data_IF_910219278437
#
_entry.id   IF_910219278437
#
_cell.length_a   1.000
_cell.length_b   1.000
_cell.length_c   1.000
_cell.angle_alpha   90.00
_cell.angle_beta   90.00
_cell.angle_gamma   90.00
#
_symmetry.space_group_name_H-M   'P 1'
#
loop_
_entity.id
_entity.type
_entity.pdbx_description
1 polymer ?
#
# COMPACT_ATOMS: atom_id res chain seq x y z
N UNK A 1 19.29 31.29 9.65
CA UNK A 1 20.25 32.62 10.29
C UNK A 1 21.70 31.83 10.63
N UNK A 2 22.93 32.77 10.81
CA UNK A 2 24.10 31.92 10.61
C UNK A 2 24.95 32.95 11.76
N UNK A 3 24.87 33.03 13.21
CA UNK A 3 25.73 33.84 13.61
C UNK A 3 25.10 35.64 13.61
N UNK A 4 23.38 35.80 13.48
CA UNK A 4 23.09 36.83 13.64
C UNK A 4 22.68 37.22 12.20
N UNK A 5 23.62 36.83 10.85
CA UNK A 5 23.59 37.24 9.58
C UNK A 5 22.73 36.11 8.66
N UNK A 6 22.08 36.99 7.24
CA UNK A 6 20.86 36.32 6.82
C UNK A 6 21.89 35.41 6.05
N UNK A 7 22.46 33.96 5.45
CA UNK A 7 23.05 33.07 4.53
C UNK A 7 22.60 33.20 3.39
N UNK A 8 21.64 32.68 3.02
CA UNK A 8 21.57 32.60 1.79
C UNK A 8 20.87 33.86 0.81
N UNK A 9 21.76 33.86 -0.60
CA UNK A 9 21.40 35.39 -1.31
C UNK A 9 19.89 35.17 -1.63
N UNK A 10 19.10 34.05 -1.57
CA UNK A 10 17.90 34.20 -1.92
C UNK A 10 17.55 32.81 -1.44
N UNK A 11 16.27 33.24 -0.57
CA UNK A 11 15.30 32.07 0.11
C UNK A 11 13.60 32.31 -1.00
N UNK A 12 13.58 30.91 -1.54
CA UNK A 12 12.66 30.70 -1.94
C UNK A 12 11.63 29.90 -1.67
N UNK A 13 10.34 30.51 -1.87
CA UNK A 13 8.85 30.22 -0.60
C UNK A 13 7.99 29.58 -2.17
N UNK A 14 7.20 28.91 -1.51
CA UNK A 14 5.83 28.08 -2.13
C UNK A 14 4.77 29.12 -2.06
N UNK A 15 4.66 29.75 -0.96
CA UNK A 15 3.33 30.44 -0.92
C UNK A 15 3.68 32.04 0.12
N UNK A 16 2.67 32.80 -0.31
CA UNK A 16 2.67 34.40 0.64
C UNK A 16 2.51 34.05 1.82
N UNK A 17 1.90 33.36 2.27
CA UNK A 17 1.82 32.85 3.86
C UNK A 17 3.09 32.68 4.45
N UNK A 18 3.99 32.16 3.45
CA UNK A 18 5.50 31.66 4.39
C UNK A 18 6.31 33.00 4.33
N UNK A 19 5.92 34.06 3.56
CA UNK A 19 6.67 35.36 3.12
C UNK A 19 6.52 36.41 4.46
N UNK A 20 4.66 36.27 4.89
CA UNK A 20 4.40 36.86 6.32
C UNK A 20 5.09 36.22 7.11
N UNK A 21 4.75 35.22 7.65
CA UNK A 21 5.96 34.43 8.64
C UNK A 21 7.44 34.41 8.86
N UNK A 22 7.25 34.49 7.57
CA UNK A 22 8.88 35.17 7.40
C UNK A 22 9.33 36.16 8.26
N UNK A 23 8.52 37.29 7.94
CA UNK A 23 8.80 38.69 8.35
C UNK A 23 8.13 38.50 10.09
N UNK A 24 7.49 37.80 10.50
CA UNK A 24 7.06 37.67 11.81
C UNK A 24 8.45 37.34 12.58
N UNK A 25 8.65 36.35 11.99
CA UNK A 25 9.75 35.26 12.88
C UNK A 25 11.44 35.58 12.72
N UNK A 26 11.95 36.03 10.82
CA UNK A 26 13.14 36.46 10.90
C UNK A 26 12.74 37.74 9.97
N UNK A 27 12.74 38.94 10.37
CA UNK A 27 12.81 39.90 9.82
C UNK A 27 14.02 40.41 8.47
N UNK A 28 14.77 40.20 9.17
CA UNK A 28 16.13 40.51 8.44
C UNK A 28 15.99 39.79 6.91
N UNK A 29 15.29 38.58 6.57
CA UNK A 29 15.26 37.31 5.73
C UNK A 29 14.21 38.08 4.69
N UNK A 30 13.55 39.06 5.07
CA UNK A 30 12.51 39.03 4.18
C UNK A 30 12.75 39.79 3.00
N UNK A 31 13.95 40.75 2.50
CA UNK A 31 14.60 41.45 1.32
C UNK A 31 14.85 39.93 0.91
N UNK A 32 15.47 39.23 0.96
CA UNK A 32 15.75 37.81 0.48
C UNK A 32 14.78 36.32 -0.29
N UNK A 33 13.67 37.28 0.26
CA UNK A 33 12.17 36.36 0.10
C UNK A 33 11.56 36.52 -1.27
N UNK A 34 12.37 35.56 -2.04
CA UNK A 34 11.00 35.39 -3.61
C UNK A 34 10.27 34.00 -3.12
N UNK A 35 8.98 34.59 -3.82
CA UNK A 35 7.98 33.57 -3.41
C UNK A 35 7.69 33.10 -5.16
N UNK A 36 8.21 31.78 -5.86
CA UNK A 36 8.03 31.59 -6.79
C UNK A 36 7.19 30.29 -7.16
N UNK A 37 5.99 30.08 -6.09
CA UNK A 37 5.66 28.37 -5.98
C UNK A 37 6.61 27.16 -6.13
N UNK A 38 5.73 25.98 -5.82
CA UNK A 38 6.27 24.54 -5.63
C UNK A 38 6.46 23.92 -6.54
N UNK A 39 8.15 24.01 -6.96
CA UNK A 39 8.31 23.40 -8.29
C UNK A 39 7.95 21.68 -7.90
N UNK A 40 8.04 21.13 -6.98
CA UNK A 40 7.98 19.57 -6.52
C UNK A 40 6.37 19.58 -7.00
N UNK A 41 5.72 20.14 -6.62
CA UNK A 41 4.12 20.31 -7.01
C UNK A 41 3.52 20.80 -8.58
N UNK A 42 4.46 21.65 -9.15
CA UNK A 42 4.60 21.37 -10.67
C UNK A 42 4.80 19.68 -11.19
N UNK A 43 6.34 19.28 -10.70
CA UNK A 43 6.38 17.99 -11.55
C UNK A 43 5.06 16.99 -10.91
N UNK A 44 4.54 16.87 -9.75
CA UNK A 44 3.57 16.33 -9.35
C UNK A 44 1.49 16.59 -10.35
N UNK A 45 1.97 17.46 -10.45
CA UNK A 45 0.96 18.19 -11.64
C UNK A 45 1.03 17.69 -12.92
N UNK A 46 2.37 17.90 -13.66
CA UNK A 46 2.70 17.11 -14.91
C UNK A 46 3.02 15.91 -14.83
N UNK A 47 2.84 14.98 -13.98
CA UNK A 47 3.15 13.74 -14.21
C UNK A 47 1.64 12.94 -13.22
N UNK A 48 0.51 13.44 -13.32
CA UNK A 48 -0.79 13.05 -13.28
C UNK A 48 -1.14 12.22 -14.33
N UNK A 49 -0.81 11.98 -15.73
CA UNK A 49 -1.64 11.01 -16.59
C UNK A 49 -0.83 9.98 -16.14
N UNK A 50 0.98 9.80 -15.55
CA UNK A 50 1.32 8.78 -15.35
C UNK A 50 0.66 7.95 -14.19
N UNK A 51 -0.52 7.85 -13.57
CA UNK A 51 -0.81 7.44 -12.76
C UNK A 51 -1.13 5.73 -13.12
N UNK A 52 -1.51 5.25 -14.44
CA UNK A 52 -1.63 4.22 -14.43
C UNK A 52 0.03 3.55 -14.30
N UNK A 53 0.97 3.97 -14.49
CA UNK A 53 2.36 3.51 -14.70
C UNK A 53 2.54 3.27 -13.52
N UNK A 54 2.52 4.32 -12.41
CA UNK A 54 3.02 3.97 -10.99
C UNK A 54 2.00 3.21 -10.27
N UNK A 55 1.13 2.64 -10.60
CA UNK A 55 0.31 2.10 -10.08
C UNK A 55 1.19 0.43 -10.32
N UNK A 56 1.33 0.26 -11.35
CA UNK A 56 1.77 -0.76 -12.08
C UNK A 56 3.25 -1.11 -11.68
N UNK A 57 3.95 0.02 -11.66
CA UNK A 57 5.17 -0.29 -11.32
C UNK A 57 5.49 -0.36 -9.56
N UNK A 58 4.38 -0.22 -8.45
CA UNK A 58 4.20 -0.79 -7.33
C UNK A 58 3.12 -1.52 -6.85
N UNK A 59 3.09 -2.38 -8.00
CA UNK A 59 2.05 -4.00 -8.25
C UNK A 59 0.48 -3.81 -7.96
N UNK A 60 0.17 -2.49 -8.07
CA UNK A 60 -1.30 -2.11 -7.55
C UNK A 60 -2.33 -2.29 -8.79
N UNK A 61 -3.11 -3.73 -8.42
CA UNK A 61 -3.66 -3.75 -9.78
C UNK A 61 -5.05 -2.65 -10.14
N UNK A 62 -5.20 -2.67 -10.63
CA UNK A 62 -6.38 -1.08 -11.30
C UNK A 62 -7.73 -1.07 -10.43
N UNK A 63 -8.18 -2.18 -9.66
CA UNK A 63 -9.16 -2.55 -8.96
C UNK A 63 -8.73 -2.16 -7.58
N UNK A 64 -7.97 -2.52 -7.46
CA UNK A 64 -7.65 -2.05 -5.61
C UNK A 64 -7.44 -0.76 -5.12
N UNK A 65 -8.12 -0.49 -4.02
CA UNK A 65 -7.95 0.53 -3.25
C UNK A 65 -6.67 0.16 -2.92
N UNK A 66 -5.94 1.35 -3.40
CA UNK A 66 -4.35 2.12 -2.56
C UNK A 66 -4.31 2.67 -1.57
N UNK A 67 -3.64 2.61 -0.47
CA UNK A 67 -3.58 3.62 0.74
C UNK A 67 -2.17 3.82 0.80
N UNK A 68 -1.96 5.18 0.60
CA UNK A 68 -0.74 5.57 1.36
C UNK A 68 -0.48 5.97 2.80
N UNK A 69 -0.16 6.31 3.37
CA UNK A 69 0.15 6.29 4.62
C UNK A 69 1.24 7.07 5.10
N UNK A 70 1.66 8.40 5.26
CA UNK A 70 2.92 8.96 5.35
C UNK A 70 2.45 9.59 7.09
N UNK A 71 3.99 9.61 6.98
CA UNK A 71 4.65 10.11 8.96
C UNK A 71 5.48 11.21 8.62
N UNK A 72 5.20 12.47 9.25
CA UNK A 72 6.38 13.40 9.88
C UNK A 72 7.44 12.35 11.05
N UNK A 73 8.48 13.01 11.52
CA UNK A 73 8.90 12.35 12.46
C UNK A 73 8.78 13.30 13.66
N UNK A 74 8.18 12.99 14.91
CA UNK A 74 8.94 13.57 16.25
C UNK A 74 8.02 12.65 17.03
N UNK A 75 7.86 12.32 18.19
CA UNK A 75 7.00 11.32 19.16
C UNK A 75 5.54 11.61 19.35
N UNK A 76 5.56 13.12 18.42
CA UNK A 76 3.70 13.52 17.91
C UNK A 76 3.40 12.97 16.81
N UNK A 77 3.94 12.60 16.07
CA UNK A 77 4.41 12.22 14.57
C UNK A 77 2.92 11.04 14.66
N UNK A 78 2.57 10.57 13.71
CA UNK A 78 1.52 9.46 13.10
C UNK A 78 2.30 8.34 13.94
N UNK A 79 3.36 7.92 13.41
CA UNK A 79 4.25 6.67 13.90
C UNK A 79 4.96 6.75 15.37
N UNK A 80 5.09 8.14 15.86
CA UNK A 80 5.80 8.05 17.25
C UNK A 80 4.24 8.01 17.78
N UNK A 81 2.82 7.99 17.66
CA UNK A 81 1.70 8.16 18.25
C UNK A 81 0.87 6.79 18.27
N UNK A 82 1.21 6.54 16.75
CA UNK A 82 0.67 4.98 16.59
C UNK A 82 0.92 4.18 15.89
N UNK A 83 2.24 3.50 16.02
CA UNK A 83 3.11 2.73 16.08
C UNK A 83 2.58 1.55 15.27
N UNK A 84 1.69 1.10 15.60
CA UNK A 84 1.11 0.06 15.08
C UNK A 84 -0.07 0.12 13.86
N UNK A 85 -0.34 1.57 13.44
CA UNK A 85 -0.98 1.62 12.58
C UNK A 85 -1.20 0.86 11.50
N UNK A 86 0.32 0.77 10.88
CA UNK A 86 0.53 -0.16 9.74
C UNK A 86 0.44 -1.46 9.41
N UNK A 87 0.75 -2.01 10.99
CA UNK A 87 0.17 -3.67 10.73
C UNK A 87 -1.57 -3.87 10.93
N UNK A 88 -2.13 -2.60 11.66
CA UNK A 88 -3.39 -2.78 11.84
C UNK A 88 -4.27 -2.84 10.71
N UNK A 89 -3.70 -1.70 9.83
CA UNK A 89 -4.18 -1.47 8.50
C UNK A 89 -4.02 -2.73 7.68
N UNK A 90 -2.50 -3.45 7.57
CA UNK A 90 -2.38 -4.64 6.51
C UNK A 90 -3.33 -5.85 7.04
N UNK A 91 -3.77 -5.91 8.13
CA UNK A 91 -3.83 -6.80 9.41
C UNK A 91 -5.53 -7.10 8.67
N UNK A 92 -6.47 -5.60 9.04
CA UNK A 92 -7.92 -5.07 8.79
C UNK A 92 -8.30 -4.86 7.15
N UNK A 93 -7.19 -4.32 5.90
CA UNK A 93 -7.39 -4.82 4.55
C UNK A 93 -7.01 -5.88 3.82
N UNK A 94 -8.32 -6.78 3.91
CA UNK A 94 -7.93 -8.20 2.92
C UNK A 94 -7.19 -8.17 1.25
N UNK A 95 -6.25 -8.39 1.06
CA UNK A 95 -5.29 -8.87 0.30
C UNK A 95 -5.97 -9.04 -1.07
N UNK A 96 -7.21 -8.42 -1.41
CA UNK A 96 -7.74 -8.79 -2.76
C UNK A 96 -8.62 -7.75 -3.17
N UNK A 97 -7.91 -6.75 -2.94
CA UNK A 97 -9.15 -4.98 -3.41
C UNK A 97 -8.04 -4.34 -2.56
N UNK A 98 -6.97 -4.19 -2.02
CA UNK A 98 -5.81 -3.39 -1.08
C UNK A 98 -4.80 -3.47 -0.94
N UNK A 99 -4.00 -2.37 -1.55
CA UNK A 99 -2.55 -2.28 -1.21
C UNK A 99 -2.22 -1.11 0.09
N UNK A 100 -1.40 -1.30 0.41
CA UNK A 100 -0.99 0.05 1.05
C UNK A 100 0.70 0.07 1.70
N UNK A 101 1.16 1.27 1.26
CA UNK A 101 2.58 2.30 1.51
C UNK A 101 2.56 2.77 2.74
N UNK A 102 4.08 2.84 2.73
CA UNK A 102 4.34 3.91 3.37
C UNK A 102 5.34 4.76 3.24
N UNK A 103 5.54 5.59 3.62
CA UNK A 103 6.45 6.67 3.30
C UNK A 103 6.53 7.82 4.58
N UNK A 104 7.67 6.90 5.48
CA UNK A 104 8.24 7.72 6.63
C UNK A 104 9.10 8.83 6.11
N UNK A 105 8.90 9.87 7.03
CA UNK A 105 9.85 11.15 7.05
C UNK A 105 11.49 10.95 7.19
N UNK A 106 12.59 11.37 6.08
CA UNK A 106 13.52 10.64 5.80
C UNK A 106 14.50 11.46 6.76
N UNK A 107 14.07 11.86 8.32
CA UNK A 107 14.77 12.33 9.44
C UNK A 107 14.60 10.62 9.95
N UNK A 108 13.35 9.90 10.19
CA UNK A 108 13.61 8.40 10.40
C UNK A 108 14.36 7.27 10.19
N UNK A 109 14.62 7.78 8.97
CA UNK A 109 16.30 7.11 7.74
C UNK A 109 17.40 7.42 8.84
N UNK A 110 17.55 8.68 8.11
CA UNK A 110 18.79 9.19 8.79
C UNK A 110 19.08 8.91 10.26
N UNK A 111 18.27 8.53 11.29
CA UNK A 111 17.85 8.24 12.98
C UNK A 111 18.54 7.14 12.90
N UNK A 112 17.92 6.04 12.33
CA UNK A 112 17.98 4.64 12.76
C UNK A 112 18.40 3.82 11.83
N UNK A 113 18.52 4.35 10.64
CA UNK A 113 19.31 3.53 9.43
C UNK A 113 18.11 2.12 8.88
N UNK A 114 18.31 2.02 7.37
CA UNK A 114 17.48 1.39 6.89
C UNK A 114 16.90 -0.03 7.42
N UNK A 115 18.17 -0.97 7.60
CA UNK A 115 17.95 -2.00 8.58
C UNK A 115 16.97 -1.65 9.65
N UNK A 116 17.07 -0.65 10.54
CA UNK A 116 16.29 -0.68 11.88
C UNK A 116 14.80 0.05 11.15
N UNK A 117 14.40 0.26 10.24
CA UNK A 117 12.99 0.74 9.79
C UNK A 117 13.23 -0.59 9.07
N UNK A 118 13.88 -1.22 8.34
CA UNK A 118 13.42 -2.68 7.97
C UNK A 118 13.03 -3.65 9.10
N UNK A 119 13.70 -3.88 9.97
CA UNK A 119 13.04 -4.89 11.74
C UNK A 119 11.86 -4.34 12.08
N UNK A 120 11.55 -3.14 11.81
CA UNK A 120 10.33 -2.41 12.88
C UNK A 120 9.18 -3.14 12.20
N UNK A 121 9.26 -2.79 10.68
CA UNK A 121 8.34 -3.26 9.52
C UNK A 121 8.44 -4.41 9.35
N UNK A 122 9.44 -5.78 9.79
CA UNK A 122 9.31 -6.65 8.79
C UNK A 122 8.16 -7.58 8.68
N UNK A 123 7.45 -7.24 9.70
CA UNK A 123 5.95 -8.24 9.63
C UNK A 123 4.63 -7.70 8.52
N UNK A 124 5.37 -6.12 8.36
CA UNK A 124 4.31 -5.62 7.44
C UNK A 124 4.79 -5.75 6.48
N UNK A 125 6.01 -5.39 5.94
CA UNK A 125 7.18 -6.35 4.79
C UNK A 125 6.53 -7.91 4.00
N UNK A 126 6.59 -8.59 4.95
CA UNK A 126 6.29 -10.10 4.79
C UNK A 126 4.54 -9.80 4.61
N UNK A 127 4.24 -9.40 5.05
CA UNK A 127 2.33 -8.87 4.55
C UNK A 127 2.38 -8.41 3.58
N UNK A 128 3.48 -7.77 2.59
CA UNK A 128 3.33 -7.18 1.80
C UNK A 128 3.16 -5.89 1.38
N UNK A 129 3.20 -5.00 2.77
CA UNK A 129 3.97 -3.26 2.81
C UNK A 129 4.94 -3.10 1.76
N UNK A 130 4.37 -1.90 0.97
CA UNK A 130 5.06 -1.29 0.40
C UNK A 130 5.81 -0.11 0.78
N UNK A 131 7.37 -0.43 1.04
CA UNK A 131 8.21 0.15 1.65
C UNK A 131 8.79 1.66 0.90
N UNK A 132 8.12 2.67 0.73
CA UNK A 132 8.97 3.61 -0.35
C UNK A 132 10.08 4.20 0.55
N UNK A 133 11.32 4.41 -0.60
CA UNK A 133 12.57 5.13 0.32
C UNK A 133 12.13 6.52 0.33
N UNK A 134 13.29 7.62 1.44
CA UNK A 134 12.79 8.64 1.73
C UNK A 134 13.41 9.59 0.14
N UNK A 135 14.11 9.21 -0.36
CA UNK A 135 14.96 10.34 -1.45
C UNK A 135 13.71 10.61 -2.63
N UNK A 136 13.19 9.11 -2.96
CA UNK A 136 11.93 9.56 -4.40
C UNK A 136 10.78 8.43 -4.24
N UNK A 137 9.75 8.69 -4.85
CA UNK A 137 8.53 7.48 -5.08
C UNK A 137 7.42 7.84 -4.89
N UNK A 138 7.78 8.71 -3.39
CA UNK A 138 6.53 9.07 -2.62
C UNK A 138 5.38 9.93 -3.31
N UNK A 139 5.99 11.10 -4.11
CA UNK A 139 4.81 11.41 -5.06
C UNK A 139 4.38 10.81 -5.93
N UNK A 140 5.13 9.83 -6.24
CA UNK A 140 4.20 8.96 -7.60
C UNK A 140 3.58 8.13 -6.71
N UNK A 141 3.59 7.72 -5.49
CA UNK A 141 2.78 7.05 -4.50
C UNK A 141 1.66 7.60 -4.44
N UNK A 142 1.69 9.29 -4.23
CA UNK A 142 0.66 9.89 -4.17
C UNK A 142 -0.48 10.28 -5.19
N UNK A 143 0.30 10.22 -6.14
CA UNK A 143 -0.13 10.46 -7.69
C UNK A 143 -0.98 8.59 -7.66
N UNK A 144 -0.13 7.56 -7.63
CA UNK A 144 -1.12 6.32 -7.72
C UNK A 144 -2.32 6.07 -6.45
N UNK A 145 -2.25 7.01 -5.93
CA UNK A 145 -3.19 6.75 -4.09
C UNK A 145 -4.60 6.91 -4.42
N UNK A 146 -5.28 6.17 -4.14
CA UNK A 146 -7.16 6.26 -3.63
C UNK A 146 -6.91 7.19 -2.52
N UNK A 147 -6.17 6.77 -1.49
CA UNK A 147 -6.64 7.44 -0.19
C UNK A 147 -5.47 7.47 0.45
N UNK A 148 -5.22 9.12 1.25
CA UNK A 148 -3.74 9.22 2.01
C UNK A 148 -4.14 9.01 3.41
N UNK A 149 -3.41 8.49 4.34
CA UNK A 149 -3.74 8.49 5.73
C UNK A 149 -2.70 9.40 6.43
N UNK A 150 -2.77 10.38 7.00
CA UNK A 150 -1.11 10.99 7.57
C UNK A 150 -1.19 11.83 8.39
N UNK A 151 -0.01 12.53 9.09
CA UNK A 151 -0.47 13.83 9.73
C UNK A 151 -0.21 14.91 9.69
N UNK A 152 0.32 15.52 10.33
CA UNK A 152 0.25 17.01 10.12
C UNK A 152 1.56 17.35 9.33
N UNK A 153 1.65 16.56 8.10
CA UNK A 153 3.10 16.94 7.19
C UNK A 153 2.53 17.52 5.90
N UNK A 154 3.90 18.01 5.43
CA UNK A 154 3.67 18.15 4.06
C UNK A 154 3.47 17.37 3.05
N UNK A 155 2.80 16.18 2.87
CA UNK A 155 3.38 15.28 2.13
C UNK A 155 1.87 14.64 2.39
N UNK A 156 1.19 14.79 3.38
CA UNK A 156 -0.41 14.91 3.43
C UNK A 156 -0.88 16.06 2.99
N UNK A 157 0.01 16.93 3.17
CA UNK A 157 -1.36 18.28 2.13
C UNK A 157 -0.83 17.93 0.71
N UNK A 158 0.12 17.58 0.18
CA UNK A 158 -0.09 16.86 -1.43
C UNK A 158 -0.99 16.04 -1.77
N UNK A 159 -1.21 15.33 -0.64
CA UNK A 159 -1.97 14.03 -1.21
C UNK A 159 -3.80 14.94 -0.93
N UNK A 160 -4.06 15.68 -0.56
CA UNK A 160 -5.35 16.46 -0.37
C UNK A 160 -5.40 18.20 -1.77
N UNK A 161 -4.27 18.37 -1.87
CA UNK A 161 -3.95 19.09 -3.04
C UNK A 161 -4.08 18.28 -4.56
N UNK A 162 -3.40 17.19 -4.99
CA UNK A 162 -4.04 16.13 -5.84
C UNK A 162 -5.56 15.41 -5.79
N UNK A 163 -6.46 16.15 -4.81
CA UNK A 163 -7.66 15.74 -4.72
C UNK A 163 -7.92 14.36 -3.92
N UNK A 164 -6.94 14.13 -3.61
CA UNK A 164 -7.12 12.84 -2.55
C UNK A 164 -8.06 12.78 -1.71
N UNK A 165 -9.02 11.83 -1.17
CA UNK A 165 -9.37 11.38 0.45
C UNK A 165 -8.17 11.12 1.32
N UNK A 166 -8.22 12.58 2.67
CA UNK A 166 -7.48 12.28 3.45
C UNK A 166 -7.79 11.72 4.56
N UNK A 167 -7.17 10.93 5.54
CA UNK A 167 -7.72 10.69 6.89
C UNK A 167 -6.25 11.37 7.57
N UNK A 168 -6.77 11.98 8.82
CA UNK A 168 -5.83 12.29 10.12
C UNK A 168 -5.63 11.77 10.95
N UNK A 169 -4.63 10.55 11.52
CA UNK A 169 -4.41 9.66 12.13
C UNK A 169 -3.36 10.16 13.82
N UNK A 170 -2.76 11.32 13.04
CA UNK A 170 -2.62 12.51 14.23
C UNK A 170 -2.36 13.48 13.90
N UNK A 171 -3.15 15.05 14.69
CA UNK A 171 -2.74 16.20 14.55
C UNK A 171 -2.49 17.03 15.52
N UNK A 172 -1.27 16.80 16.27
CA UNK A 172 -0.96 17.78 17.17
C UNK A 172 -1.07 19.48 16.76
N UNK A 173 -2.08 20.07 17.30
CA UNK A 173 -2.32 21.36 16.67
C UNK A 173 -1.79 22.32 16.72
N UNK A 174 -0.59 22.28 18.06
CA UNK A 174 0.35 23.10 18.62
C UNK A 174 1.95 23.05 17.68
N UNK A 175 1.64 22.15 17.14
CA UNK A 175 2.66 22.14 16.16
C UNK A 175 2.73 22.41 14.93
N UNK A 176 1.02 23.11 14.42
CA UNK A 176 1.05 23.65 13.10
C UNK A 176 1.11 25.40 13.23
N UNK A 177 1.65 25.71 12.12
CA UNK A 177 1.81 27.16 11.64
C UNK A 177 0.01 27.15 11.28
N UNK A 178 0.04 28.34 12.30
CA UNK A 178 -1.11 29.36 12.06
C UNK A 178 -1.33 30.34 10.48
N UNK A 179 -2.36 29.70 9.57
CA UNK A 179 -2.82 30.34 8.38
C UNK A 179 -2.15 29.31 7.35
N UNK A 180 -1.52 28.25 7.64
CA UNK A 180 -0.64 27.40 6.72
C UNK A 180 -1.73 26.55 6.20
N UNK A 181 -1.54 25.55 5.05
CA UNK A 181 -2.30 24.57 4.45
C UNK A 181 -2.33 23.18 5.17
N UNK A 182 -1.48 23.40 6.23
CA UNK A 182 -1.43 22.01 7.12
C UNK A 182 -2.58 22.46 8.19
N UNK A 183 -2.65 23.60 8.57
CA UNK A 183 -3.69 24.02 9.04
C UNK A 183 -5.10 23.99 8.72
N UNK A 184 -5.27 24.43 7.54
CA UNK A 184 -6.72 24.15 6.33
C UNK A 184 -7.04 22.53 6.58
N UNK A 185 -5.58 21.40 6.08
CA UNK A 185 -5.93 20.62 6.33
C UNK A 185 -6.57 19.74 6.99
N UNK A 186 -6.01 20.49 8.47
CA UNK A 186 -6.96 19.92 10.15
C UNK A 186 -8.68 20.38 10.01
N UNK A 187 -8.89 21.19 9.61
CA UNK A 187 -10.21 21.87 8.90
C UNK A 187 -11.12 21.17 8.67
N UNK A 188 -10.16 20.48 7.43
CA UNK A 188 -11.81 19.92 6.58
C UNK A 188 -11.14 18.36 5.97
N UNK A 189 -9.78 18.00 6.69
CA UNK A 189 -9.85 16.33 6.61
C UNK A 189 -10.18 15.71 8.01
N UNK A 190 -11.05 14.45 7.56
CA UNK A 190 -11.55 14.03 8.50
C UNK A 190 -10.69 13.15 9.11
N UNK A 191 -10.48 12.89 11.21
CA UNK A 191 -10.13 12.58 11.80
C UNK A 191 -10.28 10.51 10.85
N UNK A 192 -9.05 9.82 11.66
CA UNK A 192 -8.87 8.32 11.28
C UNK A 192 -9.25 7.65 12.69
N UNK A 193 -10.11 6.93 13.34
CA UNK A 193 -10.69 6.86 14.50
C UNK A 193 -9.96 5.44 15.26
N UNK A 194 -8.56 5.68 16.05
CA UNK A 194 -8.41 4.39 17.13
C UNK A 194 -9.60 3.61 17.52
N UNK A 195 -9.53 2.46 17.21
CA UNK A 195 -10.10 1.33 17.55
C UNK A 195 -11.52 0.99 17.16
N UNK A 196 -11.70 1.79 15.88
CA UNK A 196 -12.79 1.76 14.93
C UNK A 196 -12.21 0.82 13.75
N UNK A 197 -13.22 0.38 12.96
CA UNK A 197 -13.13 -0.35 11.73
C UNK A 197 -12.17 0.43 11.11
N UNK A 198 -10.90 -0.09 10.76
CA UNK A 198 -10.55 0.83 9.91
C UNK A 198 -10.65 0.52 8.22
N UNK A 199 -10.61 -0.68 7.77
CA UNK A 199 -11.66 -1.18 6.45
C UNK A 199 -12.52 0.05 6.49
N UNK A 200 -13.26 -0.08 7.33
CA UNK A 200 -14.58 0.80 7.00
C UNK A 200 -14.77 2.23 7.21
N UNK A 201 -13.41 3.05 7.73
CA UNK A 201 -12.84 4.17 7.53
C UNK A 201 -12.50 4.87 6.04
N UNK A 202 -11.44 3.56 5.46
CA UNK A 202 -11.07 3.71 3.93
C UNK A 202 -12.23 3.98 3.46
N UNK A 203 -13.18 2.71 3.15
CA UNK A 203 -13.71 2.55 2.35
C UNK A 203 -14.66 3.86 2.60
N UNK A 204 -15.10 4.47 3.50
CA UNK A 204 -15.95 5.82 3.55
C UNK A 204 -15.48 6.53 3.00
N UNK A 205 -13.83 6.78 3.23
CA UNK A 205 -12.89 7.66 2.90
C UNK A 205 -13.07 8.25 0.86
N UNK A 206 -12.84 6.84 0.75
CA UNK A 206 -13.40 6.76 -0.84
C UNK A 206 -14.47 6.71 -1.53
N UNK A 207 -15.13 6.40 -0.95
CA UNK A 207 -16.65 6.74 -1.07
C UNK A 207 -17.41 7.99 -1.29
N UNK A 208 -17.30 8.62 0.12
CA UNK A 208 -17.75 10.31 0.00
C UNK A 208 -16.28 11.05 -0.47
N UNK A 209 -15.69 10.80 -1.14
CA UNK A 209 -14.64 12.00 -1.25
C UNK A 209 -15.90 12.96 -2.68
N UNK A 210 -15.49 14.26 -2.59
CA UNK A 210 -16.37 15.57 -2.93
C UNK A 210 -15.01 15.80 -3.98
N UNK A 211 -14.75 15.89 -5.69
CA UNK A 211 -14.10 16.75 -6.01
C UNK A 211 -13.65 17.80 -6.01
N UNK A 212 -12.47 18.55 -5.23
CA UNK A 212 -12.35 19.92 -5.56
C UNK A 212 -12.41 20.30 -3.59
N UNK A 213 -13.06 19.37 -3.17
CA UNK A 213 -12.86 19.20 -1.54
C UNK A 213 -11.77 20.17 -0.45
N UNK A 214 -10.90 20.33 -1.28
CA UNK A 214 -9.62 20.74 -0.59
C UNK A 214 -9.18 22.11 -1.41
N UNK A 215 -9.79 22.67 -1.77
CA UNK A 215 -9.60 24.14 -2.48
C UNK A 215 -8.67 25.06 -1.56
N UNK A 216 -8.95 25.34 -0.46
CA UNK A 216 -7.90 26.01 0.15
C UNK A 216 -6.27 25.23 0.83
N UNK A 217 -6.82 24.33 0.89
CA UNK A 217 -5.41 23.56 0.78
C UNK A 217 -4.68 23.77 -0.61
N UNK A 218 -5.12 23.89 -1.82
CA UNK A 218 -4.71 23.86 -2.87
C UNK A 218 -4.03 25.06 -2.77
N UNK A 219 -4.49 26.60 -2.59
CA UNK A 219 -4.17 27.23 -2.86
C UNK A 219 -2.95 27.99 -2.20
N UNK A 220 -2.91 27.35 -0.48
CA UNK A 220 -2.01 27.43 0.29
C UNK A 220 -0.20 27.07 -0.12
N UNK A 221 -1.02 25.39 -1.01
CA UNK A 221 0.89 24.33 -1.75
C UNK A 221 1.69 25.53 -2.56
N UNK A 222 0.93 26.01 -3.20
CA UNK A 222 1.40 26.83 -3.98
C UNK A 222 1.55 28.09 -4.57
N UNK A 223 1.65 29.08 -4.48
CA UNK A 223 1.05 30.90 -5.28
C UNK A 223 1.11 30.56 -6.86
N UNK A 224 1.96 30.14 -7.31
CA UNK A 224 1.84 29.53 -8.64
C UNK A 224 2.00 28.33 -9.54
N UNK A 225 0.91 27.35 -9.42
CA UNK A 225 0.90 26.06 -9.44
C UNK A 225 1.22 25.77 -11.09
N UNK A 226 1.95 25.34 -11.38
CA UNK A 226 2.77 24.89 -12.95
C UNK A 226 3.69 26.52 -13.61
N UNK A 227 4.13 27.00 -12.96
CA UNK A 227 4.92 28.36 -13.39
C UNK A 227 6.17 28.15 -11.94
N UNK A 228 6.38 27.36 -10.84
CA UNK A 228 7.39 27.10 -10.36
C UNK A 228 8.72 27.22 -11.05
N UNK A 229 8.59 26.45 -11.99
CA UNK A 229 9.58 26.28 -13.20
C UNK A 229 10.13 27.45 -13.56
N UNK A 230 9.44 28.07 -14.03
CA UNK A 230 9.90 29.02 -15.08
C UNK A 230 9.79 30.43 -14.19
N UNK A 231 9.76 30.39 -12.73
CA UNK A 231 9.74 31.89 -11.87
C UNK A 231 11.00 31.13 -11.40
N UNK A 232 11.40 30.07 -11.20
CA UNK A 232 12.95 29.85 -10.53
C UNK A 232 13.66 30.01 -11.52
N UNK A 233 13.97 29.03 -12.80
CA UNK A 233 14.82 29.83 -13.78
C UNK A 233 14.81 31.32 -13.95
N UNK A 234 13.84 31.99 -14.03
CA UNK A 234 14.25 33.55 -14.20
C UNK A 234 14.72 34.36 -13.02
N UNK A 235 14.44 33.43 -11.38
CA UNK A 235 15.23 33.99 -10.68
C UNK A 235 16.68 33.57 -10.37
N UNK A 236 16.80 31.81 -11.11
CA UNK A 236 17.88 31.33 -11.09
C UNK A 236 19.46 32.08 -11.97
N UNK A 237 18.64 32.67 -12.61
CA UNK A 237 19.41 33.35 -14.24
C UNK A 237 19.67 35.33 -13.62
N UNK A 238 18.52 35.47 -12.86
CA UNK A 238 18.77 37.50 -12.49
C UNK A 238 19.92 37.01 -11.34
N UNK A 239 20.11 36.04 -10.28
CA UNK A 239 21.10 36.22 -9.65
C UNK A 239 22.37 35.90 -10.11
N UNK A 240 22.64 35.15 -11.24
CA UNK A 240 23.82 35.34 -11.95
C UNK A 240 24.61 36.55 -12.86
N UNK A 241 23.32 37.20 -12.78
CA UNK A 241 23.61 38.41 -13.48
C UNK A 241 23.60 38.30 -15.43
N UNK A 242 23.15 36.57 -15.55
CA UNK A 242 23.02 36.28 -17.11
C UNK A 242 21.57 36.83 -17.65
N UNK A 243 21.37 36.31 -18.62
CA UNK A 243 20.24 36.36 -20.00
C UNK A 243 19.53 34.79 -19.62
N UNK A 244 17.93 34.79 -19.20
CA UNK A 244 17.63 33.82 -19.39
C UNK A 244 17.89 33.11 -20.82
N UNK A 245 17.96 31.98 -20.74
CA UNK A 245 18.35 30.85 -21.72
C UNK A 245 16.65 31.34 -22.95
N UNK A 246 16.77 31.44 -24.14
CA UNK A 246 15.29 31.38 -25.13
C UNK A 246 14.96 29.90 -25.11
N UNK A 247 13.82 29.75 -25.05
CA UNK A 247 12.94 28.40 -24.93
C UNK A 247 12.31 27.76 -23.67
N UNK A 248 11.18 27.43 -23.98
CA UNK A 248 10.94 26.04 -22.82
C UNK A 248 11.34 25.08 -21.72
N UNK A 249 10.77 26.08 -20.95
CA UNK A 249 11.02 25.39 -19.25
C UNK A 249 10.70 23.75 -19.13
N UNK A 250 11.49 23.22 -18.83
CA UNK A 250 11.76 21.60 -18.97
C UNK A 250 11.19 21.59 -17.09
N UNK A 251 9.71 21.12 -16.90
CA UNK A 251 9.12 20.09 -15.76
C UNK A 251 9.39 18.81 -16.01
N UNK A 252 10.27 18.06 -15.04
CA UNK A 252 10.80 16.72 -15.51
C UNK A 252 10.02 15.92 -14.88
N UNK A 253 9.05 15.39 -15.48
CA UNK A 253 8.35 14.11 -14.55
C UNK A 253 8.63 13.40 -13.50
N UNK A 254 8.38 12.64 -12.72
CA UNK A 254 8.60 11.74 -11.59
C UNK A 254 8.99 11.01 -11.93
N UNK A 255 10.36 10.09 -11.42
CA UNK A 255 10.60 8.72 -12.06
C UNK A 255 9.85 7.61 -11.14
N UNK A 256 9.72 6.47 -11.78
CA UNK A 256 8.77 5.45 -11.17
C UNK A 256 9.46 5.27 -10.32
N UNK A 257 8.51 4.94 -9.30
CA UNK A 257 9.16 4.35 -7.80
C UNK A 257 9.92 3.14 -7.98
N UNK A 258 10.75 3.22 -6.98
CA UNK A 258 11.47 1.68 -6.48
C UNK A 258 10.94 1.57 -5.00
N UNK A 259 10.12 0.54 -4.86
CA UNK A 259 9.65 0.41 -3.80
C UNK A 259 9.83 -0.97 -3.39
N UNK A 260 10.01 -1.14 -2.00
CA UNK A 260 10.51 -3.04 -1.42
C UNK A 260 9.22 -3.32 -0.91
N UNK A 261 8.29 -4.14 -1.78
CA UNK A 261 7.58 -5.14 -1.55
C UNK A 261 8.23 -6.32 -2.12
N UNK A 262 7.39 -7.58 -1.16
CA UNK A 262 7.25 -8.73 -1.45
C UNK A 262 5.86 -9.67 -1.94
N UNK A 263 4.97 -10.72 -2.72
CA UNK A 263 4.37 -11.39 -2.64
C UNK A 263 3.53 -11.93 -1.30
N UNK A 264 3.06 -11.91 -1.12
CA UNK A 264 1.98 -12.65 0.32
C UNK A 264 2.61 -13.71 0.46
N UNK A 265 4.25 -14.25 1.29
CA UNK A 265 4.36 -15.52 1.61
C UNK A 265 3.19 -16.18 2.62
N UNK A 266 2.19 -15.73 3.83
CA UNK A 266 1.17 -16.23 4.72
C UNK A 266 -0.07 -15.20 4.17
N UNK A 267 -0.74 -16.47 4.43
CA UNK A 267 -2.30 -15.38 4.23
C UNK A 267 -3.10 -16.00 5.14
N UNK A 268 -4.25 -15.92 5.91
CA UNK A 268 -5.05 -16.50 6.99
C UNK A 268 -6.58 -16.02 5.99
N UNK A 269 -7.43 -17.46 5.84
CA UNK A 269 -8.84 -17.11 4.99
C UNK A 269 -9.50 -17.91 5.79
N UNK A 270 -10.87 -17.14 5.80
CA UNK A 270 -12.09 -17.47 6.42
C UNK A 270 -12.92 -17.63 4.92
N UNK A 271 -13.66 -18.86 5.08
CA UNK A 271 -14.37 -18.49 3.78
C UNK A 271 -16.09 -19.40 3.78
N UNK A 272 -17.05 -18.84 3.29
CA UNK A 272 -18.14 -19.53 3.11
C UNK A 272 -18.85 -20.05 1.90
N UNK A 273 -19.33 -20.94 2.09
CA UNK A 273 -20.23 -22.06 0.84
C UNK A 273 -21.04 -21.23 0.46
N UNK A 274 -21.31 -20.34 -0.65
CA UNK A 274 -22.36 -19.68 -1.27
C UNK A 274 -23.40 -20.64 -2.33
N UNK A 275 -23.11 -21.21 -2.59
CA UNK A 275 -23.47 -22.52 -3.47
C UNK A 275 -23.07 -24.24 -3.37
N UNK A 276 -23.39 -24.58 -4.48
CA UNK A 276 -22.96 -26.34 -4.48
C UNK A 276 -21.09 -26.55 -4.68
N UNK A 277 -21.17 -25.02 -5.92
CA UNK A 277 -19.88 -25.27 -6.55
C UNK A 277 -18.96 -23.31 -6.43
N UNK A 278 -20.18 -22.95 -5.25
CA UNK A 278 -19.42 -21.53 -5.50
C UNK A 278 -19.02 -21.10 -4.00
N UNK A 279 -17.48 -20.56 -3.64
CA UNK A 279 -16.96 -20.14 -2.51
C UNK A 279 -16.96 -18.85 -2.64
N UNK A 280 -17.14 -18.41 -1.23
CA UNK A 280 -16.70 -16.79 -0.70
C UNK A 280 -15.72 -16.26 0.08
N UNK A 281 -14.80 -15.65 -0.31
CA UNK A 281 -13.22 -15.88 0.59
C UNK A 281 -13.02 -13.96 1.36
N UNK A 282 -12.68 -14.13 2.69
CA UNK A 282 -11.75 -13.17 3.14
C UNK A 282 -10.48 -13.55 3.71
N UNK A 283 -9.41 -12.61 2.66
CA UNK A 283 -7.87 -13.93 2.77
C UNK A 283 -7.06 -12.16 2.91
N UNK A 284 -6.42 -12.53 4.44
CA UNK A 284 -5.94 -11.49 5.54
C UNK A 284 -4.63 -11.92 5.53
N UNK A 285 -3.70 -10.90 5.52
CA UNK A 285 -1.75 -11.21 5.76
C UNK A 285 -1.53 -12.32 6.88
N UNK A 286 -1.30 -13.36 7.20
CA UNK A 286 -0.83 -14.21 8.56
C UNK A 286 0.35 -13.18 9.21
N UNK A 287 0.95 -12.63 8.63
CA UNK A 287 2.27 -12.21 9.43
C UNK A 287 1.98 -10.82 10.11
N UNK A 288 0.77 -10.10 9.67
CA UNK A 288 0.43 -8.85 10.56
C UNK A 288 -1.12 -9.54 11.57
N UNK A 289 -1.64 -10.34 11.50
CA UNK A 289 -2.42 -10.75 12.58
C UNK A 289 -1.36 -11.50 13.68
N UNK A 290 -0.31 -11.75 13.53
CA UNK A 290 0.69 -12.28 14.61
C UNK A 290 0.89 -11.01 15.58
N UNK A 291 0.43 -11.38 16.81
CA UNK A 291 0.27 -10.57 18.30
C UNK A 291 -0.31 -9.66 18.37
N UNK A 292 -1.47 -8.89 17.65
CA UNK A 292 -1.96 -8.24 16.90
C UNK A 292 -2.85 -7.71 18.34
N UNK A 293 -2.00 -6.28 18.21
CA UNK A 293 -3.48 -5.27 19.38
C UNK A 293 -4.90 -5.31 18.65
N UNK A 294 -5.09 -5.59 17.61
CA UNK A 294 -6.84 -5.17 17.34
C UNK A 294 -7.64 -6.31 17.09
N UNK A 295 -8.59 -6.13 17.53
CA UNK A 295 -9.46 -7.46 17.58
C UNK A 295 -10.16 -8.28 16.30
N UNK A 296 -9.97 -6.81 15.09
CA UNK A 296 -10.21 -7.46 13.70
C UNK A 296 -9.20 -7.17 12.68
N UNK A 297 -9.54 -8.34 11.69
CA UNK A 297 -10.69 -8.83 11.29
C UNK A 297 -10.82 -9.99 12.42
N UNK A 298 -12.36 -10.52 12.27
CA UNK A 298 -12.88 -11.45 12.66
C UNK A 298 -13.31 -12.18 11.75
N UNK A 299 -11.76 -13.57 12.08
CA UNK A 299 -11.82 -14.81 10.76
C UNK A 299 -12.42 -15.91 11.60
N UNK A 300 -13.70 -16.15 11.43
CA UNK A 300 -14.20 -17.80 11.81
C UNK A 300 -13.78 -18.71 10.80
N UNK A 301 -13.59 -19.86 11.57
CA UNK A 301 -13.13 -21.16 11.20
C UNK A 301 -12.20 -20.99 9.90
N UNK A 302 -10.85 -19.96 10.45
CA UNK A 302 -10.08 -20.05 9.50
C UNK A 302 -8.83 -20.23 9.18
N UNK A 303 -8.31 -21.04 7.85
CA UNK A 303 -7.40 -21.79 7.65
C UNK A 303 -5.84 -21.05 7.48
N UNK A 304 -4.65 -21.46 7.37
CA UNK A 304 -3.53 -20.96 7.27
C UNK A 304 -2.86 -21.49 5.79
N UNK A 305 -2.50 -20.36 4.91
CA UNK A 305 -2.23 -21.04 3.49
C UNK A 305 -0.56 -20.27 3.78
N UNK A 306 0.62 -21.07 3.36
CA UNK A 306 2.02 -20.89 4.02
C UNK A 306 2.45 -21.01 2.84
N UNK A 307 3.53 -20.07 2.44
CA UNK A 307 4.78 -20.31 1.49
C UNK A 307 5.32 -21.53 2.23
N UNK A 308 6.25 -22.92 1.42
CA UNK A 308 6.99 -23.85 2.13
C UNK A 308 8.06 -23.22 2.58
N UNK A 309 8.94 -22.17 1.90
CA UNK A 309 9.50 -21.19 2.13
C UNK A 309 9.65 -20.44 3.50
N UNK A 310 8.34 -20.23 4.06
CA UNK A 310 8.37 -19.25 4.69
C UNK A 310 9.25 -19.11 6.32
N UNK A 311 9.30 -17.77 6.40
CA UNK A 311 11.35 -17.54 7.23
C UNK A 311 10.35 -17.47 8.42
N UNK A 312 9.26 -17.63 9.07
CA UNK A 312 8.49 -17.65 10.66
C UNK A 312 8.16 -19.45 10.88
N UNK A 313 8.90 -20.27 11.77
CA UNK A 313 8.77 -21.60 11.72
C UNK A 313 7.59 -21.66 12.31
N UNK A 314 6.54 -21.13 13.00
CA UNK A 314 5.14 -21.45 13.72
C UNK A 314 4.15 -20.88 13.12
N UNK A 315 4.32 -19.86 12.03
CA UNK A 315 3.58 -19.91 10.65
C UNK A 315 3.64 -20.92 10.10
N UNK A 316 4.86 -21.01 9.50
CA UNK A 316 4.91 -22.54 8.45
C UNK A 316 4.68 -23.74 8.99
N UNK A 317 4.72 -24.25 10.62
CA UNK A 317 4.17 -25.33 11.02
C UNK A 317 3.06 -25.83 11.16
N UNK A 318 2.07 -24.37 11.38
CA UNK A 318 0.75 -24.72 11.12
C UNK A 318 -0.19 -24.44 10.37
N UNK A 319 0.24 -24.25 9.03
CA UNK A 319 -0.42 -24.43 7.78
C UNK A 319 -1.44 -25.42 7.18
N UNK A 320 -2.48 -25.15 7.08
CA UNK A 320 -3.73 -26.64 6.55
C UNK A 320 -3.30 -26.18 5.06
N UNK A 321 -2.69 -25.10 4.18
CA UNK A 321 -2.40 -24.93 2.84
C UNK A 321 -0.80 -24.40 2.59
N UNK A 322 0.16 -25.80 2.54
CA UNK A 322 1.45 -25.36 1.74
C UNK A 322 1.75 -25.34 0.49
N UNK A 323 2.19 -23.87 0.06
CA UNK A 323 2.55 -23.79 -1.70
C UNK A 323 3.76 -23.46 -2.02
N UNK A 324 4.25 -23.44 -2.96
CA UNK A 324 5.12 -23.07 -3.85
C UNK A 324 4.73 -22.54 -4.58
N UNK A 325 5.80 -21.45 -5.47
CA UNK A 325 5.70 -20.65 -6.92
C UNK A 325 7.18 -21.47 -7.55
N UNK A 326 7.60 -22.37 -7.01
CA UNK A 326 8.76 -22.66 -7.96
C UNK A 326 8.12 -23.64 -8.65
N UNK A 327 7.85 -23.37 -9.86
CA UNK A 327 7.82 -25.30 -11.16
C UNK A 327 8.70 -25.77 -11.47
N UNK A 328 9.92 -25.53 -11.59
CA UNK A 328 10.84 -26.31 -11.53
C UNK A 328 11.07 -28.05 -11.54
N UNK A 329 10.58 -28.48 -10.89
CA UNK A 329 10.31 -29.71 -10.44
C UNK A 329 8.99 -29.97 -9.52
N UNK A 330 7.91 -29.70 -10.19
CA UNK A 330 6.34 -29.58 -9.40
C UNK A 330 5.74 -30.71 -8.88
N UNK A 331 6.07 -32.01 -9.85
CA UNK A 331 5.85 -33.20 -9.47
C UNK A 331 6.26 -33.63 -8.38
N UNK A 332 7.57 -33.42 -8.13
CA UNK A 332 8.31 -34.05 -7.44
C UNK A 332 8.89 -33.57 -5.71
N UNK A 333 8.09 -32.16 -6.00
CA UNK A 333 8.21 -31.56 -4.78
C UNK A 333 6.77 -31.44 -4.45
N UNK A 334 5.30 -32.11 -5.02
CA UNK A 334 4.08 -32.34 -4.27
C UNK A 334 4.28 -33.29 -3.39
N UNK A 335 5.11 -34.41 -4.32
CA UNK A 335 5.31 -35.70 -3.53
C UNK A 335 5.96 -35.16 -2.06
N UNK A 336 6.84 -35.03 -1.93
CA UNK A 336 8.18 -34.62 -0.89
C UNK A 336 7.23 -33.57 0.18
N UNK A 337 6.59 -32.59 -0.15
CA UNK A 337 5.79 -31.61 0.12
C UNK A 337 4.72 -32.51 1.21
N UNK A 338 4.27 -33.38 1.09
CA UNK A 338 3.06 -34.23 1.60
C UNK A 338 3.51 -35.07 2.58
N UNK A 339 4.91 -35.41 2.18
CA UNK A 339 5.51 -36.27 3.60
C UNK A 339 6.30 -35.34 4.93
N UNK A 340 6.66 -34.09 4.18
CA UNK A 340 7.62 -33.14 5.00
C UNK A 340 6.55 -32.54 5.82
N UNK A 341 5.04 -32.20 5.21
CA UNK A 341 4.20 -31.21 6.03
C UNK A 341 2.55 -32.37 5.81
N UNK A 342 3.02 -33.22 6.84
CA UNK A 342 2.21 -33.86 7.21
C UNK A 342 0.42 -33.62 7.95
N UNK A 343 0.70 -32.37 8.34
CA UNK A 343 -0.61 -32.00 9.11
C UNK A 343 -1.30 -30.48 7.52
N UNK A 344 -0.79 -30.33 6.65
CA UNK A 344 -1.41 -29.90 5.49
C UNK A 344 -2.27 -30.63 4.94
N UNK A 345 -3.60 -30.28 4.60
CA UNK A 345 -4.72 -30.97 4.15
C UNK A 345 -4.88 -30.85 2.37
N UNK A 346 -3.74 -29.53 2.05
CA UNK A 346 -3.38 -29.59 0.77
C UNK A 346 -1.77 -29.05 0.30
N UNK A 347 -1.32 -29.55 -0.32
CA UNK A 347 -0.05 -28.99 -0.95
C UNK A 347 -0.39 -28.34 -2.47
N UNK A 348 0.51 -27.43 -2.53
CA UNK A 348 -0.24 -26.67 -3.87
C UNK A 348 1.29 -26.12 -4.70
N UNK A 349 1.26 -26.01 -6.14
CA UNK A 349 2.39 -25.38 -6.68
C UNK A 349 1.43 -24.60 -7.86
N UNK A 350 1.78 -23.19 -7.30
CA UNK A 350 1.33 -21.85 -8.25
C UNK A 350 2.16 -21.83 -9.78
N UNK A 351 1.70 -21.75 -10.65
CA UNK A 351 2.38 -21.39 -11.54
C UNK A 351 1.28 -20.39 -12.33
N UNK A 352 2.00 -18.94 -12.58
CA UNK A 352 1.12 -17.91 -13.03
C UNK A 352 -0.49 -17.72 -12.89
N UNK A 353 -1.59 -18.60 -13.22
CA UNK A 353 -2.88 -18.23 -12.75
C UNK A 353 -3.49 -19.47 -12.70
N UNK A 354 -2.86 -20.41 -12.97
CA UNK A 354 -3.27 -22.04 -12.07
C UNK A 354 -1.99 -22.45 -11.33
N UNK A 355 -3.07 -23.91 -10.63
CA UNK A 355 -2.15 -24.31 -9.72
C UNK A 355 -2.70 -25.84 -9.92
N UNK A 356 -1.80 -26.97 -9.42
CA UNK A 356 -1.45 -27.89 -9.16
C UNK A 356 -1.88 -28.32 -7.66
N UNK A 357 -2.71 -29.11 -6.91
CA UNK A 357 -2.92 -29.03 -5.70
C UNK A 357 -3.16 -30.69 -5.33
N UNK A 358 -2.39 -31.22 -4.17
CA UNK A 358 -2.52 -32.57 -3.81
C UNK A 358 -3.27 -32.57 -2.81
N UNK A 359 -4.42 -33.64 -2.28
CA UNK A 359 -5.44 -33.24 -1.21
C UNK A 359 -4.88 -34.25 -0.72
N UNK A 360 -4.51 -34.15 1.11
CA UNK A 360 -4.30 -35.48 1.56
C UNK A 360 -5.78 -36.41 1.66
N UNK A 361 -4.96 -37.42 1.22
CA UNK A 361 -5.80 -39.18 1.39
C UNK A 361 -6.75 -38.48 0.46
N UNK A 362 -6.52 -37.61 -0.88
CA UNK A 362 -7.57 -37.40 -1.96
C UNK A 362 -6.64 -37.30 -3.42
N UNK A 363 -7.96 -36.15 -4.26
CA UNK A 363 -7.02 -36.46 -5.18
C UNK A 363 -6.17 -35.81 -5.69
N UNK A 364 -5.27 -35.33 -6.46
CA UNK A 364 -4.27 -34.22 -6.86
C UNK A 364 -5.29 -33.76 -8.34
N UNK A 365 -5.35 -32.11 -8.03
CA UNK A 365 -6.21 -31.40 -8.86
C UNK A 365 -5.42 -30.25 -9.20
N UNK A 366 -5.96 -30.43 -11.01
CA UNK A 366 -5.42 -28.78 -11.89
C UNK A 366 -6.88 -27.84 -11.79
N UNK A 367 -6.16 -26.81 -10.86
CA UNK A 367 -7.23 -25.63 -11.31
C UNK A 367 -6.47 -24.62 -12.18
N UNK A 368 -7.78 -24.28 -13.07
CA UNK A 368 -7.19 -23.48 -14.46
C UNK A 368 -8.07 -22.45 -14.24
N UNK A 369 -7.54 -20.95 -14.15
CA UNK A 369 -8.61 -19.99 -14.50
C UNK A 369 -9.47 -19.89 -16.10
N UNK A 370 -10.09 -19.96 -16.43
CA UNK A 370 -11.15 -19.99 -17.29
C UNK A 370 -11.94 -18.71 -17.25
N UNK A 371 -12.81 -18.11 -16.34
CA UNK A 371 -13.70 -17.03 -16.62
C UNK A 371 -13.64 -15.80 -15.59
N UNK A 372 -14.11 -14.38 -15.88
CA UNK A 372 -14.34 -13.58 -14.58
C UNK A 372 -13.26 -12.94 -14.07
N UNK A 373 -13.29 -11.89 -12.75
CA UNK A 373 -12.24 -11.54 -12.34
C UNK A 373 -10.75 -11.96 -12.30
N UNK A 374 -9.36 -11.76 -12.12
CA UNK A 374 -8.13 -12.13 -12.22
C UNK A 374 -8.05 -12.38 -10.41
N UNK A 375 -8.08 -13.28 -9.85
CA UNK A 375 -7.54 -14.12 -8.47
C UNK A 375 -6.38 -14.39 -8.10
N UNK A 376 -5.75 -14.40 -7.35
CA UNK A 376 -4.53 -15.15 -7.06
C UNK A 376 -4.93 -16.66 -7.25
N UNK A 377 -4.07 -17.66 -7.82
CA UNK A 377 -4.65 -19.01 -7.74
C UNK A 377 -5.12 -19.66 -6.52
N UNK A 378 -4.32 -19.10 -5.46
CA UNK A 378 -4.45 -19.61 -3.89
C UNK A 378 -5.74 -19.40 -3.32
N UNK A 379 -6.56 -18.36 -4.06
CA UNK A 379 -8.14 -18.15 -4.01
C UNK A 379 -8.62 -19.67 -4.16
N UNK A 380 -8.37 -20.03 -5.45
CA UNK A 380 -8.89 -20.88 -6.08
C UNK A 380 -8.46 -22.31 -5.35
N UNK A 381 -7.33 -22.73 -4.68
CA UNK A 381 -6.65 -23.48 -3.70
C UNK A 381 -7.64 -23.88 -2.74
N UNK A 382 -7.91 -22.40 -1.67
CA UNK A 382 -8.49 -21.75 -0.79
C UNK A 382 -10.25 -22.20 -0.65
N UNK A 383 -10.63 -22.02 -1.40
CA UNK A 383 -11.82 -22.37 -1.78
C UNK A 383 -12.39 -24.07 -2.08
N UNK A 384 -11.45 -24.80 -2.84
CA UNK A 384 -11.74 -25.82 -2.47
C UNK A 384 -11.18 -26.51 -1.11
N UNK A 385 -10.34 -25.52 -0.22
CA UNK A 385 -10.39 -26.48 0.90
C UNK A 385 -11.43 -26.40 2.02
N UNK A 386 -12.14 -25.13 1.40
CA UNK A 386 -13.36 -24.70 2.40
C UNK A 386 -14.23 -25.72 1.66
N UNK A 387 -14.55 -25.92 0.35
CA UNK A 387 -15.91 -26.82 0.24
C UNK A 387 -15.77 -28.26 0.72
N UNK A 388 -13.99 -28.73 0.30
CA UNK A 388 -14.29 -30.17 1.27
C UNK A 388 -14.63 -30.02 2.73
N UNK A 389 -14.31 -28.80 3.42
CA UNK A 389 -14.64 -29.03 4.76
C UNK A 389 -16.13 -29.11 5.01
N UNK A 390 -16.91 -28.87 4.14
CA UNK A 390 -18.61 -28.90 4.01
C UNK A 390 -19.38 -29.79 3.29
N UNK A 391 -17.98 -30.98 2.83
CA UNK A 391 -18.66 -32.10 2.42
C UNK A 391 -18.53 -33.41 2.88
N UNK A 392 -19.48 -34.18 2.39
CA UNK A 392 -19.19 -35.73 2.41
C UNK A 392 -17.81 -36.50 2.06
N UNK A 393 -16.97 -37.50 2.77
CA UNK A 393 -15.41 -37.71 2.28
C UNK A 393 -15.68 -38.35 1.20
N UNK A 394 -16.61 -38.94 0.48
CA UNK A 394 -16.98 -39.51 -0.84
C UNK A 394 -17.60 -38.74 -1.93
N UNK A 395 -17.34 -37.01 -1.84
CA UNK A 395 -18.32 -36.88 -2.57
C UNK A 395 -17.03 -36.26 -3.59
N UNK A 396 -16.88 -36.13 -4.86
CA UNK A 396 -15.45 -35.92 -5.48
C UNK A 396 -15.37 -34.08 -5.65
N UNK A 397 -14.54 -33.55 -5.97
CA UNK A 397 -14.68 -32.15 -6.37
C UNK A 397 -15.58 -31.69 -7.34
N UNK A 398 -16.16 -30.58 -7.54
CA UNK A 398 -16.88 -29.88 -8.59
C UNK A 398 -16.29 -29.68 -10.07
N UNK A 399 -16.63 -29.99 -10.93
CA UNK A 399 -15.56 -30.01 -12.15
C UNK A 399 -15.66 -28.26 -13.00
N UNK A 400 -16.42 -27.37 -11.66
CA UNK A 400 -15.83 -25.74 -11.92
C UNK A 400 -15.92 -25.59 -9.84
N UNK A 401 -15.51 -24.45 -10.41
CA UNK A 401 -15.37 -23.86 -8.56
C UNK A 401 -15.61 -22.29 -8.85
N UNK A 402 -16.62 -21.65 -8.36
CA UNK A 402 -16.52 -20.34 -8.85
C UNK A 402 -16.05 -19.63 -7.10
N UNK A 403 -15.53 -18.67 -7.58
CA UNK A 403 -14.48 -18.11 -6.21
C UNK A 403 -14.82 -16.68 -6.08
N UNK A 404 -15.33 -15.57 -5.12
CA UNK A 404 -15.27 -14.51 -4.86
C UNK A 404 -14.62 -14.30 -3.64
N UNK A 405 -13.64 -13.02 -4.11
CA UNK A 405 -12.64 -12.65 -2.91
C UNK A 405 -13.00 -11.20 -2.51
N UNK A 406 -13.51 -11.17 -1.47
CA UNK A 406 -13.94 -9.93 -0.97
C UNK A 406 -14.43 -8.73 -1.73
N UNK A 407 -13.86 -7.38 -2.43
CA UNK A 407 -13.78 -6.46 -3.06
C UNK A 407 -13.37 -6.96 -4.94
N UNK A 408 -12.72 -8.10 -5.21
CA UNK A 408 -13.10 -8.48 -6.34
C UNK A 408 -14.37 -9.39 -6.73
N UNK A 409 -13.96 -9.15 -7.95
CA UNK A 409 -15.32 -9.88 -8.86
C UNK A 409 -15.23 -11.37 -8.30
N UNK A 410 -16.17 -12.07 -9.50
CA UNK A 410 -16.23 -13.44 -9.44
C UNK A 410 -15.58 -13.41 -10.35
N UNK A 411 -14.57 -15.61 -9.74
CA UNK A 411 -13.67 -15.92 -10.81
C UNK A 411 -14.36 -17.39 -11.10
N UNK A 412 -13.91 -18.06 -12.22
CA UNK A 412 -14.47 -19.36 -12.34
C UNK A 412 -13.09 -20.55 -13.00
N UNK A 413 -12.81 -20.95 -11.70
CA UNK A 413 -11.94 -22.17 -11.59
C UNK A 413 -12.38 -23.68 -12.45
N UNK A 414 -11.90 -24.09 -13.39
CA UNK A 414 -12.55 -25.35 -13.73
C UNK A 414 -11.16 -26.36 -13.11
N UNK A 415 -11.88 -27.45 -12.46
CA UNK A 415 -11.35 -28.57 -11.66
C UNK A 415 -11.32 -29.60 -12.13
N UNK A 416 -9.99 -29.84 -12.40
CA UNK A 416 -9.94 -31.72 -13.37
C UNK A 416 -8.91 -32.54 -12.43
N UNK A 417 -9.07 -33.91 -12.01
CA UNK A 417 -8.03 -34.91 -12.08
C UNK A 417 -6.78 -34.53 -12.70
N UNK A 418 -5.15 -34.44 -12.53
CA UNK A 418 -4.38 -34.91 -12.53
C UNK A 418 -4.28 -35.91 -13.10
N UNK A 419 -3.84 -35.84 -14.74
CA UNK A 419 -2.99 -37.01 -15.11
C UNK A 419 -1.79 -37.87 -15.25
N UNK A 420 -0.95 -36.46 -14.68
CA UNK A 420 0.21 -36.62 -14.60
C UNK A 420 0.80 -37.79 -12.99
N UNK A 421 -0.38 -37.40 -12.18
CA UNK A 421 0.01 -38.15 -11.09
C UNK A 421 -1.03 -39.13 -11.00
N UNK A 422 -0.66 -40.61 -10.63
CA UNK A 422 -1.42 -41.70 -10.43
C UNK A 422 -2.34 -41.32 -9.41
N UNK A 423 -3.27 -42.04 -9.37
CA UNK A 423 -4.50 -41.56 -8.38
C UNK A 423 -4.49 -41.23 -7.32
N UNK A 424 -3.30 -41.36 -6.78
CA UNK A 424 -3.30 -40.97 -5.19
C UNK A 424 -1.66 -40.81 -5.44
N UNK A 425 -0.45 -39.74 -4.83
CA UNK A 425 0.45 -39.66 -4.16
C UNK A 425 0.90 -40.25 -2.90
N UNK A 426 0.70 -41.88 -3.03
CA UNK A 426 1.57 -42.84 -1.84
C UNK A 426 2.66 -42.24 -1.14
#
# INVERSE_FOLDING_TARGET
MRAGRVVPDVLVLSHDEQADRLADSVPEAVDRAVVVGDPRFDRMLASRPRRPGFRAALGVGDDDVFVVVSTTWWSRSLFGTWPDLLRQLIAELPVDGYRVAAVLHPHIWHEHGPGQVALWLADCLRSGLILIPPAEGWAAALIASDVVIGDHGAVTCYGAALDKPVLLAAFPTEDVAVGSCVEQLGLVASPLIRGRDLRGQVDRAVADHEPGSYGEVVDLVSAYPGEAAARLRALCYGVMGLPEPPGPVVVPLLAEPSALWAPYAAVRVSGDPTDTDAVRLRRHPADALQNRESARPVLDDAHLVVEAGHQVPVIRGNADIVFTRDTSSAGDWLRAATVEHPFARIVAVVSGKDCVAAVSEGPVVELTHTEGARLDPLAAVSALYVWLAHQTADTPPPSQLRVRADRSGEAVFTIKESELFGPRIT
#
